data_IF_622226371657
#
_entry.id   IF_622226371657
#
_cell.length_a   1.000
_cell.length_b   1.000
_cell.length_c   1.000
_cell.angle_alpha   90.00
_cell.angle_beta   90.00
_cell.angle_gamma   90.00
#
_symmetry.space_group_name_H-M   'P 1'
#
loop_
_entity.id
_entity.type
_entity.pdbx_description
1 polymer ?
#
# COMPACT_ATOMS: atom_id res chain seq x y z
N UNK A 1 15.29 24.47 -1.91
CA UNK A 1 14.25 24.14 -1.09
C UNK A 1 13.64 23.15 -1.59
N UNK A 2 13.46 21.70 -0.70
CA UNK A 2 12.94 20.45 -1.50
C UNK A 2 11.41 20.60 -1.03
N UNK A 3 10.80 21.04 -1.50
CA UNK A 3 9.08 20.77 -1.10
C UNK A 3 8.69 19.54 -2.01
N UNK A 4 8.91 18.36 -0.66
CA UNK A 4 8.47 17.09 -1.40
C UNK A 4 6.75 17.30 -1.04
N UNK A 5 6.14 17.64 -1.34
CA UNK A 5 4.10 17.43 -1.78
C UNK A 5 4.06 16.31 -1.20
N UNK A 6 4.34 15.63 -0.14
CA UNK A 6 3.48 14.29 -0.58
C UNK A 6 1.94 14.51 -0.16
N UNK A 7 1.07 14.72 -1.10
CA UNK A 7 -0.42 14.55 -1.24
C UNK A 7 -0.76 13.14 -0.89
N UNK A 8 -0.95 12.70 0.22
CA UNK A 8 -0.97 11.77 0.83
C UNK A 8 -2.63 11.11 0.10
N UNK A 9 -3.18 10.90 -0.71
CA UNK A 9 -4.33 10.63 -1.58
C UNK A 9 -5.29 9.58 -1.36
N UNK A 10 -3.85 8.56 -0.83
CA UNK A 10 -4.99 7.21 -0.60
C UNK A 10 -4.40 6.15 0.90
N UNK A 11 -3.62 6.84 1.60
CA UNK A 11 -3.15 5.92 2.75
C UNK A 11 -4.22 6.23 4.06
N UNK A 12 -5.27 6.08 3.88
CA UNK A 12 -6.28 5.75 4.95
C UNK A 12 -5.92 4.38 5.84
N UNK A 13 -5.82 3.37 5.14
CA UNK A 13 -5.17 1.82 5.43
C UNK A 13 -3.91 1.73 6.27
N UNK A 14 -2.70 2.08 5.24
CA UNK A 14 -1.32 2.02 5.92
C UNK A 14 -0.72 2.38 6.76
N UNK A 15 -1.39 4.00 7.17
CA UNK A 15 -0.69 4.77 8.03
C UNK A 15 -1.14 4.31 9.43
N UNK A 16 -2.68 4.11 9.06
CA UNK A 16 -2.85 4.19 10.45
C UNK A 16 -2.58 2.65 11.00
N UNK A 17 -2.06 1.89 10.61
CA UNK A 17 -1.36 0.56 11.32
C UNK A 17 0.03 0.85 11.48
N UNK A 18 1.04 2.46 10.71
CA UNK A 18 2.45 2.58 11.01
C UNK A 18 2.37 3.42 12.65
N UNK A 19 0.59 4.40 12.83
CA UNK A 19 0.94 4.89 13.82
C UNK A 19 0.51 4.25 15.40
N UNK A 20 -0.21 2.88 15.27
CA UNK A 20 -0.53 2.02 16.26
C UNK A 20 0.49 1.25 16.77
N UNK A 21 1.20 1.05 16.09
CA UNK A 21 2.42 0.02 16.72
C UNK A 21 3.14 0.86 17.75
N UNK A 22 3.60 2.42 16.82
CA UNK A 22 4.30 2.86 17.56
C UNK A 22 3.90 3.70 19.20
N UNK A 23 2.77 3.03 19.43
CA UNK A 23 1.61 4.21 20.52
C UNK A 23 2.18 2.94 21.96
N UNK A 24 2.79 2.07 21.84
CA UNK A 24 2.79 1.35 23.34
C UNK A 24 3.76 1.52 23.71
N UNK A 25 4.00 2.72 24.34
CA UNK A 25 4.91 3.07 25.76
C UNK A 25 4.66 4.46 26.07
N UNK A 26 4.08 4.97 26.91
CA UNK A 26 4.41 5.62 27.49
C UNK A 26 2.93 6.11 28.91
N UNK A 27 3.69 5.28 29.90
CA UNK A 27 2.59 5.01 30.67
C UNK A 27 2.53 6.64 31.95
N UNK A 28 1.80 7.07 32.65
CA UNK A 28 1.77 7.25 34.09
C UNK A 28 2.09 9.35 34.27
N UNK A 29 0.85 10.16 34.69
CA UNK A 29 1.82 11.08 35.50
C UNK A 29 0.46 12.28 35.53
N UNK A 30 -0.04 12.18 36.97
CA UNK A 30 -0.83 13.29 38.03
C UNK A 30 -0.35 14.06 37.96
N UNK A 31 -1.52 14.91 37.56
CA UNK A 31 -1.30 16.97 38.40
C UNK A 31 -1.46 17.97 37.36
N UNK A 32 -2.39 19.04 37.56
CA UNK A 32 -2.96 19.21 38.82
C UNK A 32 -3.26 20.81 38.74
N UNK A 33 -4.73 21.45 39.17
CA UNK A 33 -5.66 22.57 38.71
C UNK A 33 -4.75 24.18 38.30
N UNK A 34 -5.82 24.81 38.24
CA UNK A 34 -5.70 26.18 38.53
C UNK A 34 -5.49 27.65 37.22
N UNK A 35 -6.88 27.99 36.56
CA UNK A 35 -7.40 29.10 37.10
C UNK A 35 -6.45 30.96 36.51
N UNK A 36 -6.98 31.69 35.98
CA UNK A 36 -7.98 32.12 35.21
C UNK A 36 -7.85 33.82 35.02
N UNK A 37 -8.38 34.38 34.27
CA UNK A 37 -8.93 35.65 34.44
C UNK A 37 -7.90 36.72 34.11
N UNK A 38 -8.37 37.53 32.84
CA UNK A 38 -9.30 38.83 32.31
C UNK A 38 -8.10 39.74 32.86
N UNK A 39 -8.64 41.45 32.53
CA UNK A 39 -9.16 42.08 31.34
C UNK A 39 -8.75 43.34 31.18
N UNK A 40 -9.05 44.20 29.87
CA UNK A 40 -9.01 45.42 29.62
C UNK A 40 -7.70 46.54 30.06
N UNK A 41 -7.59 47.64 29.22
CA UNK A 41 -8.25 48.18 28.11
C UNK A 41 -7.04 49.63 27.90
N UNK A 42 -7.44 49.94 26.70
CA UNK A 42 -7.88 51.78 25.80
C UNK A 42 -6.41 52.74 25.75
N UNK A 43 -5.47 53.02 25.10
CA UNK A 43 -5.32 54.02 24.82
C UNK A 43 -4.12 55.45 24.28
N UNK A 44 -3.34 55.50 24.09
CA UNK A 44 -2.99 56.63 23.06
C UNK A 44 -1.73 57.21 22.76
N UNK A 45 -1.54 57.48 20.99
CA UNK A 45 -0.58 58.24 20.62
C UNK A 45 0.50 57.45 20.30
N UNK A 46 1.40 57.67 19.21
CA UNK A 46 2.37 58.50 18.57
C UNK A 46 3.84 57.79 17.99
N UNK A 47 3.47 57.70 16.46
CA UNK A 47 4.79 57.95 15.75
C UNK A 47 5.99 57.26 15.85
N UNK A 48 6.56 56.49 14.62
CA UNK A 48 7.57 56.25 13.99
C UNK A 48 8.34 55.05 14.52
N UNK A 49 8.69 54.44 13.16
CA UNK A 49 9.75 53.78 13.00
C UNK A 49 9.66 52.15 12.59
N UNK A 50 9.55 51.69 12.12
CA UNK A 50 10.75 50.07 11.49
C UNK A 50 10.97 48.34 12.45
N UNK A 51 10.53 47.62 11.27
CA UNK A 51 11.36 45.94 11.77
C UNK A 51 10.02 45.49 12.75
N UNK A 52 9.69 44.43 12.30
CA UNK A 52 9.68 43.08 12.86
C UNK A 52 8.27 42.47 12.58
N UNK A 53 8.42 40.84 11.86
CA UNK A 53 7.92 39.81 12.38
C UNK A 53 6.19 40.20 12.14
N UNK A 54 5.77 39.95 10.88
CA UNK A 54 4.38 39.20 10.67
C UNK A 54 4.08 37.98 11.21
N UNK A 55 3.21 37.94 12.65
CA UNK A 55 3.01 36.94 13.44
C UNK A 55 1.86 36.19 12.25
N UNK A 56 2.28 34.97 11.80
CA UNK A 56 1.86 33.81 11.01
C UNK A 56 1.09 33.20 12.32
N UNK A 57 -0.57 33.65 11.12
CA UNK A 57 -2.07 33.40 11.87
C UNK A 57 -1.84 31.60 12.24
N UNK A 58 -1.46 31.69 13.39
CA UNK A 58 -1.57 29.76 14.28
C UNK A 58 -2.81 29.66 14.53
N UNK A 59 -3.73 29.18 13.05
CA UNK A 59 -4.91 28.66 13.30
C UNK A 59 -5.15 27.81 11.69
N UNK A 60 -5.33 26.96 12.03
CA UNK A 60 -5.93 26.16 11.39
C UNK A 60 -5.26 24.48 10.71
N UNK A 61 -3.98 24.51 11.00
CA UNK A 61 -3.08 23.36 11.03
C UNK A 61 -2.94 22.03 12.16
N UNK A 62 -3.94 22.02 12.94
CA UNK A 62 -3.58 20.76 13.99
C UNK A 62 -4.55 19.69 13.48
N UNK A 63 -4.94 19.42 12.50
CA UNK A 63 -5.67 17.90 12.21
C UNK A 63 -5.04 17.12 11.63
N UNK A 64 -3.77 17.76 10.83
CA UNK A 64 -2.75 16.47 10.18
C UNK A 64 -1.34 17.30 10.79
N UNK A 65 -0.87 16.41 11.41
CA UNK A 65 0.43 16.93 11.66
C UNK A 65 1.86 16.95 10.50
N UNK A 66 1.86 18.99 10.27
CA UNK A 66 3.16 18.20 8.67
C UNK A 66 4.53 18.08 9.69
N UNK A 67 4.85 16.74 9.40
CA UNK A 67 5.96 16.38 9.74
C UNK A 67 7.14 17.48 8.68
N UNK A 68 8.54 17.82 8.99
CA UNK A 68 9.12 18.81 8.50
C UNK A 68 10.15 17.49 7.45
N UNK A 69 11.02 18.21 6.41
CA UNK A 69 11.28 17.38 5.68
C UNK A 69 12.95 16.29 6.53
N UNK A 70 13.58 17.32 7.83
CA UNK A 70 14.21 16.72 8.83
C UNK A 70 13.80 15.43 9.22
N UNK A 71 12.89 15.57 10.20
CA UNK A 71 12.31 14.79 10.65
C UNK A 71 11.30 13.42 9.54
N UNK A 72 11.20 13.72 8.67
CA UNK A 72 10.31 13.10 7.54
C UNK A 72 12.04 12.38 7.42
N UNK A 73 12.64 12.79 6.45
CA UNK A 73 13.58 11.80 6.35
C UNK A 73 14.37 10.73 7.51
N UNK A 74 14.09 11.50 8.83
CA UNK A 74 14.97 10.40 9.93
C UNK A 74 14.05 9.28 9.94
N UNK A 75 12.75 9.54 10.25
CA UNK A 75 11.83 8.82 10.11
C UNK A 75 11.67 7.10 8.89
N UNK A 76 11.97 8.24 7.66
CA UNK A 76 11.83 7.34 6.70
C UNK A 76 13.09 8.26 5.72
N UNK A 77 13.92 7.16 6.05
CA UNK A 77 15.65 7.17 5.22
C UNK A 77 15.30 7.03 3.59
N UNK A 78 14.35 6.22 3.25
CA UNK A 78 14.20 6.11 1.97
C UNK A 78 13.59 7.54 1.37
N UNK A 79 12.98 8.13 2.07
CA UNK A 79 12.90 9.53 1.32
C UNK A 79 13.57 10.46 0.60
N UNK A 80 15.20 9.92 1.09
CA UNK A 80 16.62 11.12 0.63
C UNK A 80 16.92 10.22 -0.54
N UNK A 81 16.16 9.00 -0.98
CA UNK A 81 16.71 8.77 -2.35
C UNK A 81 15.92 8.86 -3.46
N UNK A 82 14.31 9.28 -3.15
CA UNK A 82 13.73 9.64 -4.10
C UNK A 82 14.42 10.59 -5.16
N UNK A 83 13.48 10.85 -6.59
CA UNK A 83 13.76 11.84 -7.49
C UNK A 83 13.31 13.33 -7.12
N UNK A 84 13.93 14.49 -7.74
CA UNK A 84 13.05 15.59 -7.33
C UNK A 84 11.94 15.72 -8.06
N UNK A 85 11.44 14.62 -8.15
CA UNK A 85 9.79 14.66 -8.43
C UNK A 85 8.42 14.06 -7.70
N UNK A 86 7.15 14.69 -8.20
CA UNK A 86 6.59 14.75 -7.24
C UNK A 86 5.84 12.73 -7.78
N UNK A 87 6.19 12.58 -6.14
CA UNK A 87 5.51 10.84 -5.95
C UNK A 87 4.25 10.97 -5.98
N UNK A 88 3.70 9.91 -6.73
CA UNK A 88 1.79 9.67 -6.43
C UNK A 88 1.10 8.84 -5.85
N UNK A 89 2.21 7.98 -5.92
CA UNK A 89 1.85 6.29 -5.49
C UNK A 89 2.71 5.93 -4.66
N UNK A 90 2.43 5.45 -3.44
CA UNK A 90 3.21 5.21 -2.34
C UNK A 90 2.25 3.87 -1.75
N UNK A 91 3.14 2.72 -1.49
CA UNK A 91 2.93 1.43 -0.87
C UNK A 91 3.92 0.59 0.35
N UNK A 92 3.86 0.25 1.17
CA UNK A 92 4.16 -0.07 2.62
C UNK A 92 4.05 -1.34 3.19
N UNK A 93 5.02 -2.18 2.99
CA UNK A 93 4.86 -3.17 3.65
C UNK A 93 5.87 -3.57 4.97
N UNK A 94 5.27 -4.04 5.99
CA UNK A 94 6.35 -3.97 7.40
C UNK A 94 6.31 -5.83 7.19
N UNK A 95 7.68 -6.41 7.67
CA UNK A 95 8.51 -7.64 7.60
C UNK A 95 9.24 -7.65 9.16
N UNK A 96 8.24 -8.74 9.75
CA UNK A 96 8.54 -8.67 11.11
C UNK A 96 9.48 -10.14 11.66
N UNK A 97 10.69 -10.05 11.55
CA UNK A 97 11.32 -11.80 12.09
C UNK A 97 11.62 -11.63 12.76
N UNK A 98 11.40 -12.02 13.95
CA UNK A 98 11.49 -11.76 15.55
C UNK A 98 11.82 -10.47 15.85
N UNK A 99 12.98 -9.98 16.51
CA UNK A 99 12.97 -8.39 17.31
C UNK A 99 13.65 -7.70 15.99
N UNK A 100 13.54 -8.46 14.90
CA UNK A 100 14.11 -7.29 13.92
C UNK A 100 13.29 -7.01 13.09
N UNK A 101 12.51 -5.49 12.87
CA UNK A 101 11.46 -4.96 12.15
C UNK A 101 12.21 -4.41 10.77
N UNK A 102 11.97 -4.64 9.43
CA UNK A 102 11.72 -4.04 7.75
C UNK A 102 10.95 -3.46 7.54
N UNK A 103 10.66 -2.28 7.15
CA UNK A 103 9.77 -1.44 6.27
C UNK A 103 10.12 -1.70 4.49
N UNK A 104 9.51 -1.71 4.21
CA UNK A 104 9.62 -2.22 2.40
C UNK A 104 9.15 -0.68 1.82
N UNK A 105 9.42 0.04 1.02
CA UNK A 105 8.17 1.41 0.89
C UNK A 105 8.96 1.46 -1.11
N UNK A 106 7.52 1.17 -1.38
CA UNK A 106 7.39 1.84 -3.16
C UNK A 106 6.92 2.74 -3.27
N UNK A 107 7.31 3.69 -4.22
CA UNK A 107 6.92 4.48 -4.68
C UNK A 107 7.09 4.74 -6.06
N UNK A 108 6.17 5.67 -6.57
CA UNK A 108 5.63 5.88 -8.35
C UNK A 108 5.35 7.14 -8.81
N UNK A 109 5.85 7.85 -9.55
CA UNK A 109 5.88 9.03 -9.97
C UNK A 109 4.58 9.40 -11.46
N UNK A 110 4.24 10.26 -11.73
CA UNK A 110 3.23 10.89 -12.83
C UNK A 110 4.62 10.35 -14.17
N UNK A 111 6.11 10.47 -14.16
CA UNK A 111 6.56 9.97 -15.38
C UNK A 111 7.31 9.12 -15.56
N UNK A 112 6.71 7.88 -14.47
CA UNK A 112 6.69 6.29 -15.22
C UNK A 112 8.18 5.42 -14.14
N UNK A 113 8.86 6.79 -13.14
CA UNK A 113 9.97 6.44 -12.26
C UNK A 113 9.08 5.27 -11.33
N UNK A 114 9.98 4.06 -10.84
CA UNK A 114 9.21 3.88 -10.32
C UNK A 114 10.38 3.39 -8.90
N UNK A 115 10.66 3.29 -7.51
CA UNK A 115 11.58 2.63 -6.49
C UNK A 115 10.85 2.27 -5.70
N UNK A 116 11.79 1.49 -5.04
CA UNK A 116 12.03 0.41 -4.03
C UNK A 116 12.90 0.40 -2.71
N UNK A 117 12.60 0.78 -1.54
CA UNK A 117 13.65 0.82 -0.54
C UNK A 117 12.70 -0.16 0.53
N UNK A 118 14.28 -0.66 0.96
CA UNK A 118 14.52 -1.55 2.29
C UNK A 118 15.04 -1.04 3.42
N UNK A 119 14.25 -1.26 4.37
CA UNK A 119 14.73 -0.34 5.58
C UNK A 119 14.40 -0.81 6.87
N UNK A 120 15.58 -0.72 7.82
CA UNK A 120 15.78 -1.55 8.99
C UNK A 120 14.71 -0.37 9.87
N UNK A 121 13.84 -0.92 11.11
CA UNK A 121 13.17 -0.06 11.67
C UNK A 121 13.50 0.03 13.03
N UNK A 122 14.46 -0.63 13.67
CA UNK A 122 15.20 -1.09 14.85
C UNK A 122 16.50 0.03 14.99
N UNK A 123 17.09 0.39 13.83
CA UNK A 123 18.34 1.12 13.06
C UNK A 123 17.50 1.95 11.95
N UNK A 124 16.82 3.36 12.15
CA UNK A 124 16.46 3.51 10.82
C UNK A 124 17.18 3.87 9.86
N UNK A 125 17.62 2.90 8.75
CA UNK A 125 18.73 3.40 8.17
C UNK A 125 18.25 2.35 6.91
N UNK A 126 18.78 2.99 6.14
CA UNK A 126 18.38 1.96 4.43
C UNK A 126 19.09 1.08 3.92
N UNK A 127 18.69 -0.26 4.24
CA UNK A 127 19.87 -1.54 4.07
C UNK A 127 19.49 -1.42 2.22
N UNK A 128 19.05 -1.44 1.59
CA UNK A 128 18.96 -1.68 0.22
C UNK A 128 17.75 -0.52 -0.54
N UNK A 129 18.26 -0.15 -1.80
CA UNK A 129 17.03 0.71 -2.85
C UNK A 129 17.37 0.77 -4.13
N UNK A 130 16.29 0.39 -4.83
CA UNK A 130 16.76 0.13 -6.41
C UNK A 130 15.50 0.59 -6.81
N UNK A 131 15.63 1.20 -8.07
CA UNK A 131 14.57 2.41 -9.10
C UNK A 131 14.60 1.52 -10.47
N UNK A 132 13.73 1.85 -11.21
CA UNK A 132 13.35 1.28 -12.66
C UNK A 132 13.03 2.51 -13.01
N UNK A 133 12.54 2.69 -14.45
CA UNK A 133 11.49 3.45 -14.96
C UNK A 133 10.21 2.85 -16.08
N UNK A 134 9.43 3.12 -16.10
CA UNK A 134 8.44 3.00 -17.18
C UNK A 134 8.35 4.37 -17.90
N UNK A 135 7.39 3.80 -19.36
CA UNK A 135 7.57 4.79 -20.61
C UNK A 135 6.37 5.42 -19.91
N UNK A 136 4.95 5.19 -19.13
CA UNK A 136 4.11 6.16 -19.33
C UNK A 136 3.92 6.61 -17.65
N UNK A 137 2.92 7.11 -17.12
CA UNK A 137 2.85 7.49 -16.06
C UNK A 137 2.08 6.29 -14.83
N UNK A 138 2.74 6.19 -13.83
CA UNK A 138 2.06 4.93 -12.23
C UNK A 138 0.98 5.60 -12.14
N UNK A 139 0.33 4.60 -12.12
CA UNK A 139 -1.22 4.73 -11.59
C UNK A 139 -1.92 3.92 -10.14
N UNK A 140 -0.70 3.13 -10.59
CA UNK A 140 -1.01 2.24 -9.00
C UNK A 140 0.02 0.86 -8.54
N UNK A 141 0.32 1.13 -6.84
CA UNK A 141 1.20 0.19 -6.80
C UNK A 141 0.82 -0.51 -5.51
N UNK A 142 1.54 -1.87 -5.47
CA UNK A 142 0.84 -2.74 -4.56
C UNK A 142 2.11 -3.56 -4.16
N UNK A 143 2.75 -3.71 -3.05
CA UNK A 143 3.54 -4.83 -2.43
C UNK A 143 2.43 -5.83 -1.87
N UNK A 144 2.92 -6.84 -2.50
CA UNK A 144 2.40 -8.52 -2.05
C UNK A 144 3.40 -9.67 -2.01
N UNK A 145 2.58 -10.59 -1.11
CA UNK A 145 3.95 -12.08 -1.02
C UNK A 145 2.75 -13.17 -1.92
N UNK A 146 3.35 -13.63 -2.94
CA UNK A 146 3.05 -14.52 -3.96
C UNK A 146 2.51 -15.64 -3.14
N UNK A 147 3.68 -16.41 -2.81
CA UNK A 147 3.00 -17.73 -2.00
C UNK A 147 3.50 -18.46 -0.73
N UNK A 148 4.09 -17.37 -0.05
CA UNK A 148 4.34 -17.51 1.84
C UNK A 148 3.90 -16.19 2.35
N UNK A 149 2.74 -16.05 2.43
CA UNK A 149 1.83 -14.83 3.43
C UNK A 149 3.04 -14.72 4.62
N UNK A 150 3.22 -15.53 5.30
CA UNK A 150 3.70 -15.87 6.37
C UNK A 150 4.80 -15.49 6.17
N UNK A 151 6.07 -15.67 5.16
CA UNK A 151 7.25 -14.70 4.93
C UNK A 151 7.69 -14.40 5.74
N UNK A 152 8.46 -13.32 6.37
CA UNK A 152 9.59 -12.84 7.11
C UNK A 152 10.37 -11.78 5.99
N UNK A 153 10.62 -12.89 5.00
CA UNK A 153 12.01 -12.56 3.96
C UNK A 153 11.29 -11.56 3.13
N UNK A 154 12.07 -10.37 2.83
CA UNK A 154 11.96 -9.71 2.25
C UNK A 154 12.26 -9.86 0.12
N UNK A 155 12.93 -11.39 0.15
CA UNK A 155 12.76 -11.84 -0.79
C UNK A 155 11.50 -12.59 -1.80
N UNK A 156 10.57 -13.00 -0.78
CA UNK A 156 9.52 -13.28 -0.97
C UNK A 156 8.38 -12.19 -1.36
N UNK A 157 8.63 -11.08 -1.23
CA UNK A 157 7.66 -9.76 -1.69
C UNK A 157 7.72 -9.51 -3.14
N UNK A 158 6.56 -9.46 -4.07
CA UNK A 158 6.62 -8.90 -5.52
C UNK A 158 6.12 -7.67 -4.99
N UNK A 159 6.16 -7.02 -6.45
CA UNK A 159 5.50 -5.24 -6.52
C UNK A 159 4.92 -5.32 -7.97
N UNK A 160 3.39 -5.42 -7.52
CA UNK A 160 2.81 -4.55 -8.91
C UNK A 160 2.57 -3.78 -9.17
N UNK A 161 2.86 -3.22 -10.16
CA UNK A 161 3.07 -1.92 -11.00
C UNK A 161 1.91 -1.67 -11.82
N UNK A 162 1.03 -0.71 -11.49
CA UNK A 162 0.18 -0.14 -12.97
C UNK A 162 0.62 0.98 -13.44
N UNK A 163 0.43 1.10 -14.75
CA UNK A 163 0.90 2.43 -15.69
C UNK A 163 -0.08 2.59 -16.29
N UNK A 164 -0.42 4.08 -16.74
CA UNK A 164 -1.61 4.14 -17.58
C UNK A 164 -1.02 3.82 -19.14
N UNK A 165 -0.14 3.61 -19.80
CA UNK A 165 0.15 3.35 -21.67
C UNK A 165 0.37 1.89 -21.34
N UNK A 166 0.98 1.23 -20.50
CA UNK A 166 1.68 0.25 -20.82
C UNK A 166 0.84 -1.13 -19.71
N UNK A 167 0.94 -2.30 -19.86
CA UNK A 167 0.62 -3.36 -19.13
C UNK A 167 0.95 -3.47 -17.83
N UNK A 168 -0.56 -3.75 -16.93
CA UNK A 168 0.06 -4.46 -15.67
C UNK A 168 1.49 -4.97 -15.60
N UNK A 169 2.44 -5.05 -14.55
CA UNK A 169 3.24 -5.23 -14.23
C UNK A 169 3.66 -6.24 -13.28
N UNK A 170 4.10 -7.39 -12.73
CA UNK A 170 4.91 -7.68 -11.63
C UNK A 170 6.16 -7.75 -11.67
N UNK A 171 6.76 -6.89 -10.61
CA UNK A 171 8.08 -7.74 -10.22
C UNK A 171 8.63 -8.28 -9.21
N UNK A 172 9.21 -9.31 -9.39
CA UNK A 172 9.48 -10.39 -8.42
C UNK A 172 10.28 -10.50 -7.71
N UNK A 173 10.86 -10.53 -6.40
CA UNK A 173 11.33 -10.75 -5.32
C UNK A 173 12.56 -9.19 -5.85
N UNK A 174 12.47 -7.77 -5.65
CA UNK A 174 13.38 -6.89 -6.06
C UNK A 174 14.33 -6.99 -4.84
N UNK A 175 14.70 -7.31 -3.78
CA UNK A 175 15.80 -7.99 -2.72
C UNK A 175 16.42 -9.24 -2.74
N UNK A 176 15.95 -9.97 -4.05
CA UNK A 176 16.51 -11.41 -3.65
C UNK A 176 18.18 -11.29 -3.23
N UNK A 177 18.56 -12.34 -2.59
CA UNK A 177 20.05 -12.69 -2.16
C UNK A 177 20.72 -13.51 -2.98
N UNK A 178 20.95 -12.44 -4.70
CA UNK A 178 21.91 -14.02 -5.03
C UNK A 178 23.45 -14.07 -4.76
N UNK A 179 23.60 -14.95 -4.16
CA UNK A 179 25.18 -15.51 -3.82
C UNK A 179 26.22 -15.82 -5.13
N UNK A 180 26.18 -14.99 -5.50
CA UNK A 180 27.03 -14.83 -7.44
C UNK A 180 27.34 -13.64 -7.08
N UNK A 181 29.14 -13.76 -6.19
CA UNK A 181 29.89 -12.36 -6.41
C UNK A 181 30.24 -11.81 -7.88
N UNK A 182 29.66 -10.71 -7.89
CA UNK A 182 30.12 -9.91 -9.44
C UNK A 182 28.78 -9.43 -9.92
N UNK A 183 28.61 -8.17 -9.63
CA UNK A 183 27.85 -7.28 -10.69
C UNK A 183 26.60 -6.92 -9.56
N UNK A 184 26.47 -5.80 -9.49
CA UNK A 184 24.94 -5.45 -8.48
C UNK A 184 23.97 -5.09 -8.56
N UNK A 185 22.62 -4.72 -8.32
CA UNK A 185 21.55 -3.99 -8.20
C UNK A 185 20.39 -4.66 -8.38
N UNK A 186 19.74 -4.50 -7.24
CA UNK A 186 18.03 -5.50 -7.26
C UNK A 186 17.11 -5.69 -8.53
N UNK A 187 16.02 -6.53 -8.37
CA UNK A 187 15.39 -6.90 -9.32
C UNK A 187 14.43 -6.22 -10.04
N UNK A 188 15.01 -4.85 -10.24
CA UNK A 188 13.70 -4.31 -11.17
C UNK A 188 14.41 -4.23 -12.34
N UNK A 189 14.38 -5.23 -12.95
CA UNK A 189 15.19 -5.83 -14.18
C UNK A 189 13.91 -5.96 -14.76
N UNK A 190 13.92 -5.21 -16.44
CA UNK A 190 13.30 -5.96 -17.73
C UNK A 190 12.67 -7.17 -17.99
N UNK A 191 14.28 -8.04 -17.35
CA UNK A 191 14.02 -9.52 -16.93
C UNK A 191 13.47 -10.47 -16.34
N UNK A 192 13.21 -9.53 -15.37
CA UNK A 192 12.25 -9.77 -14.14
C UNK A 192 10.88 -9.45 -13.63
N UNK A 193 10.46 -9.42 -14.74
CA UNK A 193 9.05 -8.18 -14.81
C UNK A 193 7.90 -9.69 -15.52
N UNK A 194 7.04 -9.99 -15.34
CA UNK A 194 5.97 -10.41 -15.67
C UNK A 194 4.93 -9.76 -16.38
N UNK A 195 4.20 -10.04 -17.36
CA UNK A 195 3.52 -8.66 -17.80
C UNK A 195 1.69 -9.67 -17.34
N UNK A 196 1.48 -9.14 -16.85
CA UNK A 196 -0.40 -9.58 -16.73
C UNK A 196 -0.96 -9.34 -18.49
N UNK A 197 -1.38 -10.77 -19.36
CA UNK A 197 -1.47 -10.35 -20.01
C UNK A 197 -3.15 -9.52 -19.97
N UNK A 198 -3.57 -8.52 -21.19
CA UNK A 198 -4.78 -8.45 -22.19
C UNK A 198 -5.15 -6.76 -20.84
N UNK A 199 -4.28 -6.78 -19.73
CA UNK A 199 -4.56 -5.41 -18.79
C UNK A 199 -4.53 -3.69 -19.94
N UNK A 200 -3.37 -3.95 -20.89
CA UNK A 200 -3.64 -3.06 -21.61
C UNK A 200 -4.72 -3.07 -22.71
N UNK A 201 -5.43 -3.97 -22.95
CA UNK A 201 -6.60 -3.83 -23.96
C UNK A 201 -8.04 -3.02 -23.86
N UNK A 202 -7.98 -2.49 -22.39
CA UNK A 202 -9.08 -1.77 -21.57
C UNK A 202 -9.27 -0.18 -21.29
N UNK A 203 -8.55 0.20 -22.15
CA UNK A 203 -7.80 1.85 -21.74
C UNK A 203 -6.88 1.58 -20.70
N UNK A 204 -7.05 2.77 -20.34
CA UNK A 204 -6.02 2.83 -19.00
C UNK A 204 -6.35 2.37 -17.74
N UNK A 205 -5.11 1.93 -16.85
CA UNK A 205 -5.44 0.89 -15.50
C UNK A 205 -4.97 2.08 -14.91
N UNK A 206 -6.10 2.29 -14.09
CA UNK A 206 -6.21 3.65 -13.02
C UNK A 206 -5.78 2.40 -11.44
N UNK A 207 -6.47 1.22 -10.97
CA UNK A 207 -5.64 1.02 -9.66
C UNK A 207 -5.74 -0.39 -10.05
N UNK A 208 -5.24 -1.62 -8.83
CA UNK A 208 -5.11 -3.03 -8.33
C UNK A 208 -5.37 -3.32 -6.94
N UNK A 209 -5.72 -4.21 -6.67
CA UNK A 209 -5.46 -5.21 -5.71
C UNK A 209 -5.01 -6.32 -5.48
N UNK A 210 -4.63 -6.62 -4.37
CA UNK A 210 -4.11 -8.00 -4.56
C UNK A 210 -4.51 -8.88 -3.30
N UNK A 211 -5.93 -10.20 -3.03
CA UNK A 211 -6.08 -11.00 -2.35
C UNK A 211 -6.17 -12.35 -2.80
N UNK A 212 -6.50 -13.54 -1.77
CA UNK A 212 -6.63 -14.59 -2.09
C UNK A 212 -8.17 -14.67 -1.69
N UNK A 213 -8.74 -14.69 -3.09
CA UNK A 213 -10.06 -14.47 -3.31
C UNK A 213 -11.10 -15.54 -3.53
N UNK A 214 -10.57 -16.85 -3.54
CA UNK A 214 -10.73 -18.21 -3.50
C UNK A 214 -10.70 -19.36 -2.45
N UNK A 215 -9.55 -18.59 -1.23
CA UNK A 215 -9.26 -19.42 -0.52
C UNK A 215 -8.35 -20.51 -0.89
N UNK A 216 -7.78 -20.40 -1.50
CA UNK A 216 -6.82 -21.27 -1.81
C UNK A 216 -5.30 -21.03 -1.43
N UNK A 217 -5.21 -20.38 -0.63
CA UNK A 217 -3.82 -19.14 0.31
C UNK A 217 -2.99 -18.42 -0.97
N UNK A 218 -3.42 -19.07 -2.28
CA UNK A 218 -2.76 -18.11 -2.83
C UNK A 218 -3.47 -16.71 -2.99
N UNK A 219 -2.47 -15.54 -3.73
CA UNK A 219 -3.55 -13.93 -4.19
C UNK A 219 -3.68 -14.11 -5.36
N UNK A 220 -4.90 -13.57 -5.71
CA UNK A 220 -5.48 -13.17 -6.86
C UNK A 220 -5.03 -11.52 -7.07
N UNK A 221 -4.67 -11.26 -8.32
CA UNK A 221 -4.64 -9.75 -8.43
C UNK A 221 -6.12 -9.77 -9.44
N UNK A 222 -6.79 -8.32 -9.06
CA UNK A 222 -7.54 -7.89 -10.14
C UNK A 222 -7.04 -6.35 -9.70
N UNK A 223 -7.30 -5.81 -11.06
CA UNK A 223 -6.97 -4.83 -12.30
C UNK A 223 -8.06 -4.53 -12.32
N UNK A 224 -8.57 -2.84 -11.93
CA UNK A 224 -9.81 -1.94 -12.57
C UNK A 224 -9.21 -1.03 -13.49
N UNK A 225 -9.34 -0.60 -14.68
CA UNK A 225 -10.20 -0.02 -15.99
C UNK A 225 -10.55 0.71 -16.14
N UNK A 226 -10.36 2.25 -16.66
CA UNK A 226 -11.03 3.33 -17.16
C UNK A 226 -12.14 2.97 -18.01
N UNK A 227 -11.49 1.80 -19.04
CA UNK A 227 -12.48 1.01 -20.00
C UNK A 227 -13.97 0.63 -19.17
N UNK A 228 -13.95 0.60 -17.98
CA UNK A 228 -14.86 -0.33 -17.53
C UNK A 228 -14.57 -1.52 -17.52
N UNK A 229 -13.58 -1.85 -16.96
CA UNK A 229 -13.15 -3.30 -16.77
C UNK A 229 -12.42 -4.12 -15.29
N UNK A 230 -13.22 -5.09 -14.93
CA UNK A 230 -12.31 -5.85 -13.67
C UNK A 230 -12.01 -6.72 -14.39
N UNK A 231 -10.71 -7.09 -14.06
CA UNK A 231 -9.61 -8.37 -14.76
C UNK A 231 -8.80 -8.80 -13.49
N UNK A 232 -9.39 -10.14 -13.64
CA UNK A 232 -8.98 -11.12 -12.36
C UNK A 232 -8.31 -12.34 -13.06
N UNK A 233 -6.90 -12.26 -12.11
CA UNK A 233 -5.43 -12.94 -12.28
C UNK A 233 -5.14 -14.02 -11.64
N UNK A 234 -4.79 -15.18 -12.21
CA UNK A 234 -4.49 -16.33 -11.34
C UNK A 234 -3.48 -16.59 -11.41
N UNK A 235 -2.04 -16.89 -10.24
CA UNK A 235 -1.12 -17.52 -10.85
C UNK A 235 -1.42 -19.18 -11.63
N UNK A 236 -0.45 -19.61 -12.72
CA UNK A 236 -0.37 -20.58 -13.52
C UNK A 236 1.05 -21.00 -13.56
N UNK A 237 1.50 -21.86 -12.17
CA UNK A 237 2.88 -22.42 -12.59
C UNK A 237 2.76 -23.60 -11.35
N UNK A 238 4.19 -23.77 -10.97
CA UNK A 238 4.16 -24.86 -9.49
C UNK A 238 3.95 -23.97 -8.74
N UNK A 239 3.87 -23.87 -7.17
CA UNK A 239 3.60 -23.10 -6.50
C UNK A 239 5.22 -23.27 -5.58
N UNK A 240 5.38 -21.86 -5.03
CA UNK A 240 7.10 -21.67 -4.77
C UNK A 240 8.07 -22.38 -5.85
N UNK A 241 7.84 -22.11 -6.87
CA UNK A 241 9.22 -22.10 -7.96
C UNK A 241 9.02 -20.51 -8.50
N UNK A 242 9.70 -19.60 -7.84
CA UNK A 242 9.45 -18.39 -8.05
C UNK A 242 10.60 -17.62 -9.61
N UNK A 243 10.86 -18.91 -10.32
CA UNK A 243 10.90 -18.94 -11.64
C UNK A 243 10.18 -19.52 -13.00
N UNK A 244 9.47 -20.63 -12.36
CA UNK A 244 8.41 -21.19 -13.13
C UNK A 244 7.01 -20.62 -12.68
N UNK A 245 6.65 -20.01 -13.60
CA UNK A 245 5.13 -19.25 -13.57
C UNK A 245 5.02 -18.18 -14.31
N UNK A 246 3.31 -18.16 -14.68
CA UNK A 246 2.65 -16.72 -15.30
C UNK A 246 1.82 -16.54 -14.69
N UNK A 247 1.01 -15.11 -14.60
CA UNK A 247 -0.40 -14.37 -14.25
C UNK A 247 -1.23 -15.04 -15.50
N UNK A 248 -2.38 -15.59 -15.59
CA UNK A 248 -3.40 -15.84 -16.60
C UNK A 248 -4.45 -15.10 -16.18
N UNK A 249 -5.17 -14.90 -17.12
CA UNK A 249 -6.68 -13.92 -17.08
C UNK A 249 -7.84 -14.97 -17.01
N UNK A 250 -8.09 -15.04 -15.57
CA UNK A 250 -9.44 -16.22 -15.28
C UNK A 250 -10.52 -15.74 -15.45
N UNK A 251 -10.88 -14.41 -15.16
CA UNK A 251 -12.28 -13.94 -15.03
C UNK A 251 -12.14 -12.52 -15.58
N UNK A 252 -13.01 -11.85 -15.89
CA UNK A 252 -13.64 -10.37 -16.43
C UNK A 252 -14.80 -9.95 -16.13
N UNK A 253 -15.40 -8.83 -15.87
CA UNK A 253 -16.29 -8.16 -15.76
C UNK A 253 -16.34 -6.88 -16.07
N UNK A 254 -17.26 -6.67 -17.20
CA UNK A 254 -17.77 -4.79 -17.17
C UNK A 254 -18.57 -4.70 -16.11
N UNK A 255 -18.03 -3.33 -16.12
CA UNK A 255 -18.64 -2.77 -14.22
C UNK A 255 -19.55 -1.54 -15.68
N UNK A 256 -20.27 -0.43 -15.18
CA UNK A 256 -21.17 0.09 -15.26
C UNK A 256 -20.59 1.82 -15.55
N UNK A 257 -19.01 1.78 -14.91
CA UNK A 257 -18.60 2.94 -14.67
C UNK A 257 -17.04 2.82 -14.87
N UNK A 258 -16.17 3.71 -15.38
CA UNK A 258 -14.83 3.70 -15.06
C UNK A 258 -14.59 3.84 -13.65
N UNK A 259 -13.46 2.60 -13.46
CA UNK A 259 -12.91 1.85 -12.20
C UNK A 259 -12.27 2.95 -11.72
N UNK A 260 -12.59 3.56 -10.50
CA UNK A 260 -11.49 4.57 -9.92
C UNK A 260 -10.64 4.04 -8.95
N UNK A 261 -10.88 3.01 -8.31
CA UNK A 261 -10.82 2.45 -7.00
C UNK A 261 -11.02 0.82 -6.70
N UNK A 262 -10.27 0.03 -6.25
CA UNK A 262 -10.45 -0.77 -5.52
C UNK A 262 -9.57 -1.45 -4.37
N UNK A 263 -10.51 -1.78 -3.69
CA UNK A 263 -9.99 -2.19 -2.05
C UNK A 263 -10.72 -4.01 -1.91
N UNK A 264 -8.97 -4.62 -1.56
CA UNK A 264 -9.80 -5.96 -1.45
C UNK A 264 -8.27 -6.60 -0.49
N UNK A 265 -9.14 -7.46 0.63
CA UNK A 265 -7.92 -8.24 1.50
C UNK A 265 -8.10 -7.17 2.95
N UNK A 266 -7.45 -8.01 3.76
CA UNK A 266 -6.96 -7.44 5.18
C UNK A 266 -8.69 -7.22 6.05
N UNK A 267 -9.26 -8.75 6.14
CA UNK A 267 -10.59 -8.54 7.20
C UNK A 267 -11.54 -8.25 6.31
N UNK A 268 -11.67 -7.83 4.98
CA UNK A 268 -12.97 -6.84 4.46
C UNK A 268 -13.63 -7.67 4.30
N UNK A 269 -14.69 -7.90 5.12
CA UNK A 269 -15.77 -8.56 4.78
C UNK A 269 -16.63 -7.64 5.27
N UNK A 270 -17.21 -7.05 4.27
CA UNK A 270 -18.04 -5.67 4.35
C UNK A 270 -19.05 -6.06 4.75
N UNK A 271 -19.54 -7.31 4.72
CA UNK A 271 -21.09 -7.92 4.32
C UNK A 271 -20.97 -8.64 6.30
N UNK A 272 -20.08 -8.83 6.93
CA UNK A 272 -19.91 -9.25 8.56
C UNK A 272 -19.96 -10.98 8.07
N UNK A 273 -19.99 -11.41 7.09
CA UNK A 273 -20.57 -12.86 6.60
C UNK A 273 -19.52 -14.08 6.57
N UNK A 274 -18.14 -13.66 7.14
CA UNK A 274 -17.06 -13.88 7.23
C UNK A 274 -16.37 -14.21 5.49
N UNK A 275 -16.80 -13.67 4.25
CA UNK A 275 -16.33 -13.81 3.29
C UNK A 275 -15.18 -12.81 2.20
N UNK A 276 -14.58 -12.78 1.66
CA UNK A 276 -14.16 -11.74 1.38
C UNK A 276 -14.91 -10.74 -0.04
N UNK A 277 -14.86 -9.70 0.46
CA UNK A 277 -15.64 -8.81 -0.83
C UNK A 277 -14.29 -8.06 -1.35
N UNK A 278 -14.91 -7.67 -2.47
CA UNK A 278 -14.21 -6.70 -3.31
C UNK A 278 -15.31 -5.73 -3.43
N UNK A 279 -14.13 -4.41 -2.72
CA UNK A 279 -15.08 -2.73 -2.68
C UNK A 279 -14.82 -2.24 -4.52
N UNK A 280 -15.47 -1.95 -5.21
CA UNK A 280 -15.34 -1.11 -6.60
C UNK A 280 -15.42 -0.11 -6.64
N UNK A 281 -15.03 1.27 -6.31
CA UNK A 281 -15.71 2.56 -6.66
C UNK A 281 -15.41 2.84 -8.29
N UNK A 282 -16.39 3.13 -8.59
CA UNK A 282 -16.70 3.80 -10.39
C UNK A 282 -17.43 5.13 -10.40
N UNK A 283 -17.31 5.24 -11.49
CA UNK A 283 -17.85 6.64 -11.53
C UNK A 283 -19.40 6.93 -11.45
N UNK A 284 -20.06 6.00 -11.06
CA UNK A 284 -21.31 5.24 -11.12
C UNK A 284 -21.51 5.10 -9.52
N UNK A 285 -21.06 4.87 -8.56
CA UNK A 285 -21.17 4.57 -7.35
C UNK A 285 -20.26 3.49 -6.78
N UNK A 286 -20.06 3.09 -5.42
CA UNK A 286 -19.78 1.80 -4.74
C UNK A 286 -20.26 0.58 -5.26
N UNK A 287 -19.58 -0.25 -5.36
CA UNK A 287 -20.08 -2.25 -5.71
C UNK A 287 -19.17 -2.66 -4.80
N UNK A 288 -20.74 -3.59 -4.13
CA UNK A 288 -19.74 -4.45 -3.18
C UNK A 288 -19.96 -5.99 -3.94
N UNK A 289 -18.55 -6.60 -4.30
CA UNK A 289 -18.40 -8.11 -4.89
C UNK A 289 -18.12 -8.66 -4.17
N UNK A 290 -19.06 -9.94 -4.01
CA UNK A 290 -18.37 -10.74 -3.60
C UNK A 290 -18.29 -11.92 -4.42
N UNK A 291 -17.20 -12.79 -4.45
CA UNK A 291 -16.93 -13.60 -5.93
C UNK A 291 -17.77 -14.87 -5.62
N UNK A 292 -18.64 -14.78 -6.42
CA UNK A 292 -19.66 -15.77 -6.42
C UNK A 292 -18.62 -17.14 -7.01
N UNK A 293 -17.92 -17.27 -6.91
CA UNK A 293 -17.62 -18.94 -6.71
C UNK A 293 -17.09 -19.31 -5.59
N UNK A 294 -17.27 -18.72 -4.50
CA UNK A 294 -17.13 -19.12 -2.45
C UNK A 294 -18.56 -19.62 -2.82
N UNK A 295 -19.41 -19.49 -3.46
CA UNK A 295 -20.72 -20.47 -2.80
C UNK A 295 -20.88 -21.58 -3.31
N UNK A 296 -20.34 -22.19 -4.38
CA UNK A 296 -20.14 -23.53 -4.69
C UNK A 296 -18.63 -24.07 -4.48
N UNK A 297 -17.84 -23.83 -4.25
CA UNK A 297 -16.66 -23.99 -3.33
C UNK A 297 -16.30 -24.04 -2.24
N UNK A 298 -17.12 -23.09 -1.31
CA UNK A 298 -16.86 -22.65 0.19
C UNK A 298 -17.74 -23.48 1.22
N UNK A 299 -19.12 -23.53 0.26
CA UNK A 299 -20.41 -24.33 1.16
C UNK A 299 -19.73 -26.18 1.18
N UNK A 300 -19.20 -26.59 0.02
CA UNK A 300 -18.69 -27.74 0.33
C UNK A 300 -17.34 -27.77 1.70
N UNK A 301 -16.33 -27.09 1.57
CA UNK A 301 -15.56 -27.27 2.50
C UNK A 301 -15.49 -26.70 3.78
N UNK A 302 -16.70 -25.57 3.73
CA UNK A 302 -17.30 -25.30 5.11
C UNK A 302 -18.35 -26.43 5.54
N UNK A 303 -19.04 -26.89 4.87
CA UNK A 303 -19.48 -28.18 5.31
C UNK A 303 -18.84 -29.58 5.92
N UNK A 304 -17.52 -29.41 4.92
CA UNK A 304 -16.32 -30.56 5.62
C UNK A 304 -15.65 -29.76 6.76
N UNK A 305 -15.24 -28.71 7.09
CA UNK A 305 -15.29 -28.28 8.18
C UNK A 305 -16.08 -28.43 9.57
N UNK A 306 -17.49 -28.17 9.21
CA UNK A 306 -18.40 -28.42 10.11
C UNK A 306 -18.38 -29.52 10.61
N UNK A 307 -18.75 -30.76 9.35
CA UNK A 307 -18.20 -32.33 9.68
C UNK A 307 -17.39 -32.91 10.39
N UNK A 308 -16.19 -31.71 10.39
CA UNK A 308 -15.09 -32.25 10.93
C UNK A 308 -15.05 -31.79 12.54
N UNK A 309 -15.62 -30.90 12.73
CA UNK A 309 -15.74 -30.65 14.00
C UNK A 309 -16.41 -31.34 15.33
N UNK A 310 -15.90 -31.47 16.38
CA UNK A 310 -15.86 -32.39 17.45
C UNK A 310 -17.58 -32.11 17.80
N UNK A 311 -17.82 -33.15 18.37
CA UNK A 311 -19.47 -33.28 18.84
C UNK A 311 -19.90 -32.33 19.90
N UNK A 312 -18.68 -32.09 20.57
CA UNK A 312 -18.71 -31.03 21.89
C UNK A 312 -18.32 -29.35 21.26
N UNK A 313 -18.36 -29.71 19.94
CA UNK A 313 -18.44 -27.97 19.85
C UNK A 313 -19.45 -27.39 19.86
N UNK A 314 -19.40 -26.01 20.99
CA UNK A 314 -20.43 -25.36 21.12
C UNK A 314 -20.30 -23.80 20.59
N UNK A 315 -20.76 -23.53 19.94
CA UNK A 315 -21.16 -21.87 19.63
C UNK A 315 -21.52 -20.96 20.59
N UNK A 316 -20.48 -20.23 21.49
CA UNK A 316 -20.63 -19.74 22.32
C UNK A 316 -21.66 -18.36 21.97
#
# INVERSE_FOLDING_TARGET
MRHVVVVVSNVRASITRLFSATKVGEGGGEGGRHDDSDVHGARSSGDEKDCHKSAVSTTVNSVFGVIDNASACSLFPELKHLPPRVVTFMDFLLLEDGDTHHRMSAFGTLDGWIGVGLVDMTQPELKAFHFTSHDSAITGLKLFRQFDQDSTSPSDVSLLVCSGLEPVVVYRCPFQNDGSNGGGGGKLTPSSRLVLPHSADFDHVNCACVADLDFDGLPEIVVGTFGQQLLFYDWCGKPHSPTEGSYTLVHQRRMVGAVHSLECGGECDFLGDGMYCIAVLTSHGLHLLQCAHLLDFCVPLLAARLRSLPSNFQCS
#
